data_IF_418474049908
#
_entry.id   IF_418474049908
#
_cell.length_a   1.000
_cell.length_b   1.000
_cell.length_c   1.000
_cell.angle_alpha   90.00
_cell.angle_beta   90.00
_cell.angle_gamma   90.00
#
_symmetry.space_group_name_H-M   'P 1'
#
loop_
_entity.id
_entity.type
_entity.pdbx_description
1 polymer ?
#
# COMPACT_ATOMS: atom_id res chain seq x y z
N UNK A 1 61.85 3.33 -1.65
CA UNK A 1 60.76 2.64 -1.34
C UNK A 1 60.67 2.54 -0.25
N UNK A 2 59.18 3.62 0.02
CA UNK A 2 58.45 3.78 1.13
C UNK A 2 57.78 2.58 1.31
N UNK A 3 58.47 2.05 2.49
CA UNK A 3 57.45 0.69 3.31
C UNK A 3 56.17 1.34 4.07
N UNK A 4 55.20 0.69 3.43
CA UNK A 4 53.77 1.64 4.07
C UNK A 4 53.61 0.37 4.93
N UNK A 5 53.31 1.41 6.09
CA UNK A 5 53.19 0.88 7.41
C UNK A 5 52.10 -0.69 7.65
N UNK A 6 52.44 -1.35 8.43
CA UNK A 6 51.23 -1.98 8.88
C UNK A 6 50.00 -1.56 9.19
N UNK A 7 50.26 -0.49 10.10
CA UNK A 7 48.99 0.00 11.02
C UNK A 7 48.25 0.76 9.14
N UNK A 8 48.81 1.41 8.88
CA UNK A 8 47.68 2.58 7.16
C UNK A 8 46.94 1.15 6.87
N UNK A 9 47.55 0.35 6.76
CA UNK A 9 46.43 -1.31 6.23
C UNK A 9 45.39 -1.32 7.03
N UNK A 10 45.76 -1.08 8.46
CA UNK A 10 44.47 -1.43 9.52
C UNK A 10 43.83 -0.65 9.50
N UNK A 11 44.13 0.69 9.69
CA UNK A 11 43.16 2.03 9.76
C UNK A 11 42.35 2.01 7.84
N UNK A 12 42.80 1.42 7.08
CA UNK A 12 41.94 1.56 5.65
C UNK A 12 41.28 0.21 5.84
N UNK A 13 41.04 -0.83 6.24
CA UNK A 13 40.23 -1.62 6.73
C UNK A 13 39.61 -1.61 7.29
N UNK A 14 39.35 -0.58 8.70
CA UNK A 14 38.76 0.00 9.70
C UNK A 14 37.74 0.63 8.72
N UNK A 15 38.31 1.46 8.21
CA UNK A 15 37.24 2.74 7.46
C UNK A 15 36.32 2.16 6.35
N UNK A 16 37.09 1.11 5.93
CA UNK A 16 36.50 0.45 4.89
C UNK A 16 34.86 -0.82 5.37
N UNK A 17 34.93 -1.15 6.35
CA UNK A 17 34.04 -1.91 7.22
C UNK A 17 33.15 -0.76 7.34
N UNK A 18 33.38 0.42 7.98
CA UNK A 18 32.31 1.35 8.55
C UNK A 18 31.51 1.94 7.57
N UNK A 19 31.93 1.80 6.08
CA UNK A 19 31.03 2.64 5.24
C UNK A 19 30.28 1.57 4.64
N UNK A 20 30.92 0.07 4.76
CA UNK A 20 29.61 -1.25 4.43
C UNK A 20 28.44 -1.37 5.29
N UNK A 21 28.51 -1.00 6.72
CA UNK A 21 27.11 -0.69 7.21
C UNK A 21 26.25 0.42 7.05
N UNK A 22 26.62 1.64 6.56
CA UNK A 22 25.80 2.90 5.81
C UNK A 22 24.90 2.64 4.87
N UNK A 23 25.05 1.40 4.12
CA UNK A 23 23.92 0.96 3.06
C UNK A 23 22.79 0.05 3.35
N UNK A 24 22.58 0.47 4.74
CA UNK A 24 20.87 -0.10 4.94
C UNK A 24 19.77 1.01 3.93
N UNK A 25 19.63 0.91 3.15
CA UNK A 25 18.62 1.41 2.50
C UNK A 25 17.49 1.26 3.38
N UNK A 26 17.20 1.84 3.85
CA UNK A 26 15.77 2.34 4.84
C UNK A 26 15.21 2.61 3.71
N UNK A 27 14.21 1.84 3.04
CA UNK A 27 13.13 1.59 2.63
C UNK A 27 12.49 2.72 3.82
N UNK A 28 11.89 3.31 4.03
CA UNK A 28 10.84 4.27 5.19
C UNK A 28 9.76 2.87 4.61
N UNK A 29 9.54 1.89 5.32
CA UNK A 29 8.69 1.11 5.44
C UNK A 29 7.04 2.50 5.53
N UNK A 30 6.83 2.84 4.96
CA UNK A 30 5.51 3.61 5.61
C UNK A 30 4.97 3.04 5.97
N UNK A 31 4.48 3.05 7.57
CA UNK A 31 3.52 2.02 8.30
C UNK A 31 2.10 2.79 8.20
N UNK A 32 1.24 1.86 7.05
CA UNK A 32 -0.09 2.22 6.51
C UNK A 32 -0.90 1.50 7.74
N UNK A 33 -0.28 1.12 9.18
CA UNK A 33 -1.00 0.15 9.86
C UNK A 33 -1.96 1.05 10.21
N UNK A 34 -3.78 0.18 10.55
CA UNK A 34 -4.72 1.16 11.04
C UNK A 34 -5.87 0.61 10.33
N UNK A 35 -6.86 0.89 10.49
CA UNK A 35 -8.24 0.82 10.04
C UNK A 35 -8.24 2.23 9.45
N UNK A 36 -9.09 2.24 8.33
CA UNK A 36 -9.35 3.07 7.08
C UNK A 36 -10.46 3.47 6.78
N UNK A 37 -11.92 4.47 7.00
CA UNK A 37 -13.10 3.72 6.27
C UNK A 37 -13.16 4.71 5.15
N UNK A 38 -13.42 4.44 4.51
CA UNK A 38 -13.58 4.97 2.58
C UNK A 38 -14.48 6.18 2.81
N UNK A 39 -14.36 7.23 2.76
CA UNK A 39 -15.49 8.24 2.59
C UNK A 39 -15.82 8.76 1.03
N UNK A 40 -15.15 8.57 -0.12
CA UNK A 40 -15.49 8.92 -1.16
C UNK A 40 -14.67 8.25 -2.10
N UNK A 41 -14.92 7.54 -3.13
CA UNK A 41 -14.05 6.93 -4.45
C UNK A 41 -14.56 7.69 -5.42
N UNK A 42 -13.65 8.11 -6.11
CA UNK A 42 -13.92 8.58 -7.76
C UNK A 42 -13.19 7.51 -8.55
N UNK A 43 -14.19 6.96 -9.47
CA UNK A 43 -13.37 5.85 -10.25
C UNK A 43 -14.43 5.61 -11.72
N UNK A 44 -13.09 5.18 -12.67
CA UNK A 44 -13.29 5.12 -14.07
C UNK A 44 -14.42 4.06 -14.40
N UNK A 45 -15.87 4.62 -14.90
CA UNK A 45 -16.18 3.27 -14.95
C UNK A 45 -16.17 2.41 -15.97
N UNK A 46 -16.34 0.97 -15.19
CA UNK A 46 -15.79 -0.31 -16.18
C UNK A 46 -16.14 -0.61 -17.01
N UNK A 47 -17.56 -0.38 -17.40
CA UNK A 47 -18.45 -0.23 -19.02
C UNK A 47 -18.35 0.98 -19.82
N UNK A 48 -17.96 1.93 -18.97
CA UNK A 48 -17.50 3.24 -19.88
C UNK A 48 -16.31 4.13 -19.29
N UNK A 49 -15.44 3.71 -19.51
CA UNK A 49 -14.36 4.74 -19.84
C UNK A 49 -14.02 6.25 -19.16
N UNK A 50 -14.72 6.54 -20.46
CA UNK A 50 -14.86 8.63 -20.78
C UNK A 50 -15.66 8.36 -19.11
N UNK A 51 -16.31 8.33 -18.66
CA UNK A 51 -17.31 8.22 -17.54
C UNK A 51 -16.94 8.00 -16.19
N UNK A 52 -16.66 8.87 -15.68
CA UNK A 52 -16.41 8.91 -13.33
C UNK A 52 -17.39 8.37 -12.44
N UNK A 53 -17.01 7.56 -11.85
CA UNK A 53 -18.49 6.98 -10.97
C UNK A 53 -17.74 7.30 -9.55
N UNK A 54 -18.96 7.96 -8.78
CA UNK A 54 -18.45 8.59 -7.51
C UNK A 54 -19.00 7.51 -6.51
N UNK A 55 -18.25 6.95 -5.89
CA UNK A 55 -18.77 6.00 -4.65
C UNK A 55 -18.74 6.30 -2.99
N UNK A 56 -19.50 7.04 -2.49
CA UNK A 56 -19.82 7.40 -1.50
C UNK A 56 -20.47 6.42 -0.22
N UNK A 57 -19.26 6.11 0.65
CA UNK A 57 -19.23 4.78 1.27
C UNK A 57 -19.18 5.22 2.51
N UNK A 58 -20.69 4.68 2.93
CA UNK A 58 -21.01 4.47 4.80
C UNK A 58 -20.22 3.01 5.24
N UNK A 59 -19.44 2.74 6.15
CA UNK A 59 -18.87 1.17 6.81
C UNK A 59 -18.21 0.58 5.96
N UNK A 60 -17.16 1.42 5.14
CA UNK A 60 -16.61 0.09 4.38
C UNK A 60 -15.07 0.31 4.50
N UNK A 61 -14.00 -0.48 5.38
CA UNK A 61 -13.20 -0.72 5.91
C UNK A 61 -12.54 -1.20 5.64
N UNK A 62 -11.10 -0.63 5.01
CA UNK A 62 -9.82 -1.01 4.66
C UNK A 62 -8.76 -1.40 6.11
N UNK A 63 -8.63 -2.54 6.45
CA UNK A 63 -7.56 -2.74 7.14
C UNK A 63 -6.47 -3.16 6.92
N UNK A 64 -5.12 -2.64 7.33
CA UNK A 64 -4.07 -2.74 6.89
C UNK A 64 -3.31 -3.40 8.01
N UNK A 65 -2.43 -4.74 8.38
CA UNK A 65 -2.05 -5.32 8.94
C UNK A 65 -0.72 -5.83 8.56
N UNK A 66 0.00 -5.96 8.88
CA UNK A 66 1.68 -6.06 8.13
C UNK A 66 1.50 -6.32 6.94
N UNK A 67 2.11 -7.03 5.99
CA UNK A 67 1.58 -7.20 5.04
C UNK A 67 0.11 -7.82 4.43
N UNK A 68 -1.01 -7.67 4.98
CA UNK A 68 -1.76 -7.87 5.29
C UNK A 68 -3.42 -6.62 4.61
N UNK A 69 -3.75 -6.48 3.30
CA UNK A 69 -4.52 -6.12 3.55
C UNK A 69 -6.19 -6.63 4.00
N UNK A 70 -7.10 -6.42 4.02
CA UNK A 70 -8.47 -6.57 5.01
C UNK A 70 -9.90 -5.45 4.45
N UNK A 71 -10.57 -5.92 3.28
CA UNK A 71 -11.35 -5.31 3.22
C UNK A 71 -12.55 -5.63 3.66
N UNK A 72 -13.47 -4.68 4.15
CA UNK A 72 -14.57 -5.23 5.11
C UNK A 72 -15.79 -4.11 4.81
N UNK A 73 -16.64 -4.64 3.87
CA UNK A 73 -17.96 -3.78 3.70
C UNK A 73 -18.87 -4.15 4.30
N UNK A 74 -19.59 -3.29 5.61
CA UNK A 74 -20.44 -4.24 6.47
C UNK A 74 -21.61 -4.66 5.47
N UNK A 75 -22.38 -5.46 6.09
CA UNK A 75 -23.56 -6.05 5.59
C UNK A 75 -23.34 -6.47 4.17
N UNK A 76 -22.35 -6.63 3.53
CA UNK A 76 -22.29 -6.80 1.94
C UNK A 76 -20.75 -7.97 1.75
N UNK A 77 -20.09 -7.57 2.66
CA UNK A 77 -19.00 -9.12 2.63
C UNK A 77 -17.61 -8.91 3.13
N UNK A 78 -16.66 -9.21 2.94
CA UNK A 78 -15.31 -9.56 3.34
C UNK A 78 -14.29 -9.73 2.13
N UNK A 79 -13.02 -9.06 2.58
CA UNK A 79 -11.82 -9.58 1.09
C UNK A 79 -10.54 -9.10 1.93
N UNK A 80 -9.57 -10.38 1.30
CA UNK A 80 -7.99 -10.09 1.74
C UNK A 80 -7.61 -10.44 1.07
N UNK A 81 -6.27 -9.50 1.33
CA UNK A 81 -4.92 -9.65 0.28
C UNK A 81 -4.13 -9.26 1.07
N UNK A 82 -2.99 -9.46 -0.26
CA UNK A 82 -1.58 -8.54 0.62
C UNK A 82 -1.45 -7.89 -0.47
N UNK A 83 -0.57 -6.40 0.23
CA UNK A 83 0.03 -5.80 -0.49
C UNK A 83 1.85 -5.72 -0.54
N UNK A 84 2.34 -5.06 -1.84
CA UNK A 84 3.86 -4.55 -1.10
C UNK A 84 4.14 -3.49 -1.99
N UNK A 85 4.94 -2.67 -1.24
CA UNK A 85 5.01 -1.48 -1.36
C UNK A 85 6.46 -1.08 -2.10
N UNK A 86 6.77 -0.17 -3.19
CA UNK A 86 7.26 0.31 -4.02
C UNK A 86 7.45 1.82 -4.29
N UNK A 87 8.10 2.34 -3.28
CA UNK A 87 8.39 3.88 -2.75
C UNK A 87 6.75 4.18 -2.34
N UNK A 88 6.02 4.84 -3.33
CA UNK A 88 4.73 5.58 -3.27
C UNK A 88 3.74 5.02 -3.77
N UNK A 89 4.19 3.91 -4.59
CA UNK A 89 2.95 2.97 -4.89
C UNK A 89 3.07 1.20 -3.92
N UNK A 90 1.53 1.23 -3.89
CA UNK A 90 1.09 0.24 -3.45
C UNK A 90 0.44 -1.03 -4.66
N UNK A 91 1.10 -2.42 -4.28
CA UNK A 91 0.42 -3.09 -5.22
C UNK A 91 -0.36 -4.78 -4.26
N UNK A 92 -1.64 -4.43 -4.38
CA UNK A 92 -2.80 -5.04 -3.51
C UNK A 92 -2.69 -6.42 -4.48
N UNK A 93 -2.75 -7.41 -4.29
CA UNK A 93 -3.22 -8.88 -4.38
C UNK A 93 -4.48 -9.30 -3.55
N UNK A 94 -5.68 -9.42 -3.81
CA UNK A 94 -6.68 -10.00 -3.38
C UNK A 94 -6.53 -11.51 -3.66
N UNK A 95 -7.20 -12.13 -2.68
CA UNK A 95 -7.03 -13.74 -2.93
C UNK A 95 -8.96 -14.10 -3.17
N UNK A 96 -8.70 -14.37 -3.97
CA UNK A 96 -10.23 -15.53 -4.69
C UNK A 96 -10.56 -16.56 -3.22
N UNK A 97 -11.29 -16.83 -2.14
CA UNK A 97 -11.14 -18.24 -1.39
C UNK A 97 -12.69 -18.33 -2.40
N UNK A 98 -12.60 -20.17 -2.20
CA UNK A 98 -13.41 -20.71 -3.51
C UNK A 98 -14.64 -21.17 -2.43
N UNK A 99 -14.96 -20.39 -1.30
CA UNK A 99 -15.81 -19.76 -0.35
C UNK A 99 -16.61 -18.89 -0.03
N UNK A 100 -17.63 -18.77 1.28
CA UNK A 100 -18.35 -18.04 1.50
C UNK A 100 -17.89 -16.47 0.96
N UNK A 101 -17.04 -15.87 0.79
CA UNK A 101 -16.37 -14.22 0.48
C UNK A 101 -16.30 -14.52 -1.20
N UNK A 102 -16.98 -13.45 -1.64
CA UNK A 102 -16.77 -12.91 -3.03
C UNK A 102 -15.58 -11.46 -2.51
N UNK A 103 -14.58 -12.21 -3.19
CA UNK A 103 -13.60 -11.04 -2.62
C UNK A 103 -13.62 -10.00 -3.72
N UNK A 104 -14.04 -10.62 -5.20
CA UNK A 104 -13.93 -9.61 -5.77
C UNK A 104 -15.65 -8.61 -5.76
N UNK A 105 -16.69 -8.88 -5.35
CA UNK A 105 -17.62 -8.20 -4.82
C UNK A 105 -17.17 -6.96 -4.02
N UNK A 106 -16.75 -7.67 -2.77
CA UNK A 106 -15.92 -6.64 -1.99
C UNK A 106 -15.58 -5.73 -2.32
N UNK A 107 -14.25 -6.17 -3.14
CA UNK A 107 -13.46 -4.96 -4.13
C UNK A 107 -13.92 -4.33 -4.65
N UNK A 108 -14.89 -4.36 -5.30
CA UNK A 108 -15.62 -3.45 -6.24
C UNK A 108 -16.79 -2.77 -5.61
N UNK A 109 -17.15 -2.34 -4.34
CA UNK A 109 -17.43 -1.72 -3.25
C UNK A 109 -16.90 -0.85 -2.94
N UNK A 110 -15.76 -1.27 -2.92
CA UNK A 110 -14.59 0.16 -2.60
C UNK A 110 -13.64 0.66 -4.49
N UNK A 111 -14.43 0.36 -5.38
CA UNK A 111 -14.10 0.66 -6.77
C UNK A 111 -12.77 0.04 -6.69
N UNK A 112 -11.96 -1.30 -6.62
CA UNK A 112 -11.30 -1.96 -6.86
C UNK A 112 -11.79 -3.16 -8.12
N UNK A 113 -11.96 -2.32 -9.30
CA UNK A 113 -12.94 -2.93 -9.59
C UNK A 113 -11.36 -4.03 -10.26
N UNK A 114 -9.66 -4.15 -10.46
CA UNK A 114 -9.26 -5.25 -10.78
C UNK A 114 -8.60 -5.81 -9.91
N UNK A 115 -9.35 -6.67 -8.54
CA UNK A 115 -9.10 -7.01 -7.56
C UNK A 115 -8.05 -7.71 -7.23
N UNK A 116 -7.23 -8.37 -8.76
CA UNK A 116 -6.04 -9.39 -8.84
C UNK A 116 -5.00 -8.93 -8.67
N UNK A 117 -5.13 -7.07 -9.10
CA UNK A 117 -3.43 -6.77 -9.81
C UNK A 117 -4.40 -4.91 -9.47
N UNK A 118 -4.51 -4.61 -8.16
CA UNK A 118 -5.10 -3.33 -7.53
C UNK A 118 -2.87 -2.40 -7.38
N UNK A 119 -3.04 -1.50 -8.60
CA UNK A 119 -1.87 -0.62 -8.16
C UNK A 119 -2.44 0.89 -8.44
N UNK A 120 -2.04 1.09 -6.86
CA UNK A 120 -2.46 2.29 -6.80
C UNK A 120 -1.28 3.38 -6.00
N UNK A 121 -0.86 4.53 -6.08
CA UNK A 121 -0.21 5.60 -5.75
C UNK A 121 -0.84 5.77 -4.45
N UNK A 122 0.05 6.15 -3.49
CA UNK A 122 -0.21 6.82 -1.93
C UNK A 122 0.38 8.64 -2.70
N UNK A 123 -0.81 9.32 -2.64
CA UNK A 123 -0.71 10.60 -3.19
C UNK A 123 -0.70 11.70 -1.38
N UNK A 124 -1.24 10.68 -0.15
CA UNK A 124 -0.94 11.80 0.97
C UNK A 124 -1.32 10.86 1.97
N UNK A 125 -0.61 10.71 3.17
CA UNK A 125 -0.54 9.65 4.61
C UNK A 125 -0.30 10.33 5.73
N UNK A 126 -0.85 10.46 6.44
CA UNK A 126 -0.89 11.00 8.14
C UNK A 126 -1.40 10.16 8.75
N UNK A 127 -1.39 10.92 10.03
CA UNK A 127 -2.32 10.29 10.92
C UNK A 127 -3.74 10.16 11.09
N UNK A 128 -4.27 10.58 10.53
CA UNK A 128 -5.96 10.79 10.33
C UNK A 128 -6.24 10.59 8.78
N UNK A 129 -5.81 10.53 8.20
CA UNK A 129 -6.05 10.81 5.97
C UNK A 129 -4.87 9.67 4.91
N UNK A 130 -5.65 8.98 4.36
CA UNK A 130 -4.93 8.08 3.36
C UNK A 130 -5.91 8.39 2.28
N UNK A 131 -4.91 9.24 1.04
CA UNK A 131 -4.94 9.27 -0.15
C UNK A 131 -4.63 8.62 -1.37
N UNK A 132 -5.16 7.19 -1.88
CA UNK A 132 -4.94 6.27 -2.79
C UNK A 132 -5.38 7.58 -4.48
N UNK A 133 -4.50 6.94 -5.42
CA UNK A 133 -5.03 7.31 -6.56
C UNK A 133 -3.99 6.82 -7.81
N UNK A 134 -5.14 6.71 -8.85
CA UNK A 134 -4.78 5.35 -10.12
C UNK A 134 -4.76 6.57 -11.95
N UNK A 135 -4.20 6.75 -11.95
CA UNK A 135 -4.45 7.78 -13.10
C UNK A 135 -5.67 9.12 -13.03
N UNK A 136 -6.89 8.94 -13.20
CA UNK A 136 -7.81 9.61 -12.76
C UNK A 136 -8.87 9.34 -11.33
N UNK A 137 -8.46 8.06 -11.23
CA UNK A 137 -9.09 7.51 -10.02
C UNK A 137 -8.28 8.32 -8.46
N UNK A 138 -9.06 8.18 -7.74
CA UNK A 138 -9.23 8.84 -6.36
C UNK A 138 -9.84 8.18 -5.16
N UNK A 139 -9.05 7.67 -4.52
CA UNK A 139 -9.99 6.93 -3.03
C UNK A 139 -9.61 7.91 -1.66
N UNK A 140 -10.67 8.45 -1.15
CA UNK A 140 -10.20 9.19 -0.33
C UNK A 140 -10.79 8.58 1.69
N UNK A 141 -9.77 7.81 2.08
CA UNK A 141 -9.58 7.38 3.37
C UNK A 141 -9.74 8.34 4.85
N UNK A 142 -10.32 8.31 5.82
CA UNK A 142 -10.01 8.77 7.48
C UNK A 142 -9.71 7.64 8.09
N UNK A 143 -8.88 7.66 8.81
CA UNK A 143 -8.43 6.75 9.87
C UNK A 143 -9.19 6.67 11.01
N UNK A 144 -9.76 5.08 11.20
CA UNK A 144 -10.82 5.01 12.04
C UNK A 144 -10.21 5.01 14.02
N UNK A 145 -8.98 4.32 13.81
CA UNK A 145 -8.07 4.04 15.07
C UNK A 145 -6.59 4.10 14.88
#
# INVERSE_FOLDING_TARGET
MAGFSKWTYRCIALLVMTVSFCACDKTQDVDYFGQWELKVAYVTNEQDPSRQDTIRAERRYMCIQGEIVWLNAIGLGDGYGHYTQRGDSLFIVFYQDGGQHDCKYTADQFGFYHYKDVRVRVDHHDSDALILSKGKDKWYFDRVF
#
